data_IF_455337005747
#
_entry.id   IF_455337005747
#
_cell.length_a   1.000
_cell.length_b   1.000
_cell.length_c   1.000
_cell.angle_alpha   90.00
_cell.angle_beta   90.00
_cell.angle_gamma   90.00
#
_symmetry.space_group_name_H-M   'P 1'
#
loop_
_entity.id
_entity.type
_entity.pdbx_description
1 polymer ?
#
# COMPACT_ATOMS: atom_id res chain seq x y z
N UNK A 1 -3.78 -11.10 -11.48
CA UNK A 1 -4.34 -12.00 -10.34
C UNK A 1 -5.86 -11.97 -9.73
N UNK A 2 -6.42 -13.12 -9.31
CA UNK A 2 -7.94 -12.80 -8.98
C UNK A 2 -7.58 -12.97 -7.49
N UNK A 3 -8.62 -11.78 -6.43
CA UNK A 3 -8.69 -11.50 -5.96
C UNK A 3 -9.48 -12.42 -4.73
N UNK A 4 -8.97 -12.55 -4.21
CA UNK A 4 -9.41 -13.59 -3.15
C UNK A 4 -10.27 -12.96 -1.47
N UNK A 5 -9.45 -11.88 -1.55
CA UNK A 5 -10.42 -10.84 -0.21
C UNK A 5 -10.04 -9.42 -0.77
N UNK A 6 -10.95 -8.95 0.13
CA UNK A 6 -10.58 -7.36 0.03
C UNK A 6 -9.48 -6.92 0.74
N UNK A 7 -9.33 -6.29 -0.35
CA UNK A 7 -7.71 -5.11 -0.28
C UNK A 7 -6.57 -6.51 -0.27
N UNK A 8 -6.74 -7.52 -1.12
CA UNK A 8 -5.59 -8.44 -1.27
C UNK A 8 -4.96 -8.09 -2.75
N UNK A 9 -5.08 -7.31 -3.49
CA UNK A 9 -4.43 -6.44 -4.43
C UNK A 9 -3.30 -5.46 -4.30
N UNK A 10 -2.36 -5.36 -4.18
CA UNK A 10 -1.71 -4.20 -4.38
C UNK A 10 -1.76 -3.21 -4.97
N UNK A 11 -1.97 -2.17 -4.90
CA UNK A 11 -1.29 -1.12 -6.56
C UNK A 11 -1.37 0.45 -5.63
N UNK A 12 -0.61 0.95 -6.65
CA UNK A 12 0.06 2.61 -6.29
C UNK A 12 -0.98 3.22 -7.35
N UNK A 13 -1.22 4.58 -7.24
CA UNK A 13 -1.97 5.42 -8.22
C UNK A 13 -0.79 6.53 -8.57
N UNK A 14 -0.39 6.43 -9.78
CA UNK A 14 0.24 7.48 -10.13
C UNK A 14 -0.06 8.85 -9.98
N UNK A 15 1.13 9.57 -9.84
CA UNK A 15 0.75 11.10 -9.20
C UNK A 15 -0.75 11.47 -10.59
N UNK A 16 -0.73 11.41 -11.62
CA UNK A 16 -0.85 12.05 -12.20
C UNK A 16 -2.67 11.43 -12.40
N UNK A 17 -2.99 10.25 -11.59
CA UNK A 17 -4.43 9.99 -11.55
C UNK A 17 -4.68 8.90 -12.80
N UNK A 18 -3.84 9.01 -13.61
CA UNK A 18 -4.10 8.09 -14.75
C UNK A 18 -3.45 6.69 -15.61
N UNK A 19 -2.70 6.19 -14.23
CA UNK A 19 -2.10 4.86 -14.29
C UNK A 19 -2.29 4.50 -12.76
N UNK A 20 -2.49 3.19 -13.00
CA UNK A 20 -2.08 2.06 -11.51
C UNK A 20 -0.76 1.84 -11.71
N UNK A 21 -0.19 0.99 -11.07
CA UNK A 21 1.40 0.23 -10.49
C UNK A 21 0.38 -0.34 -9.88
N UNK A 22 0.89 -1.61 -10.35
CA UNK A 22 0.13 -2.79 -9.62
C UNK A 22 0.71 -3.77 -9.48
N UNK A 23 0.57 -4.62 -8.20
CA UNK A 23 1.03 -6.15 -8.27
C UNK A 23 0.48 -7.42 -8.85
N UNK A 24 0.95 -8.20 -9.68
CA UNK A 24 0.52 -9.05 -10.06
C UNK A 24 0.85 -10.46 -10.41
N UNK A 25 0.13 -11.76 -10.37
CA UNK A 25 0.87 -12.93 -10.68
C UNK A 25 0.66 -12.70 -12.41
N UNK A 26 2.10 -13.37 -12.71
CA UNK A 26 1.96 -14.11 -14.27
C UNK A 26 1.71 -15.28 -14.35
N UNK A 27 1.15 -15.04 -16.14
CA UNK A 27 0.08 -16.15 -16.20
C UNK A 27 1.51 -17.35 -17.00
N UNK A 28 1.93 -17.23 -17.27
CA UNK A 28 3.56 -18.04 -17.63
C UNK A 28 4.41 -19.12 -16.10
N UNK A 29 4.84 -18.12 -15.48
CA UNK A 29 5.69 -18.78 -13.98
C UNK A 29 4.87 -18.54 -12.80
N UNK A 30 3.38 -18.29 -12.78
CA UNK A 30 3.13 -18.06 -11.21
C UNK A 30 4.09 -17.24 -10.36
N UNK A 31 4.83 -16.57 -10.98
CA UNK A 31 5.36 -15.21 -9.68
C UNK A 31 4.75 -14.01 -9.84
N UNK A 32 4.91 -13.71 -8.58
CA UNK A 32 4.62 -12.03 -8.68
C UNK A 32 5.57 -11.36 -9.23
N UNK A 33 5.00 -10.30 -10.01
CA UNK A 33 5.01 -9.03 -11.18
C UNK A 33 4.66 -7.80 -10.68
N UNK A 34 5.66 -6.94 -11.05
CA UNK A 34 5.20 -5.17 -10.89
C UNK A 34 4.38 -5.10 -12.36
N UNK A 35 3.30 -4.36 -12.59
CA UNK A 35 2.75 -3.60 -14.14
C UNK A 35 2.18 -2.38 -14.07
N UNK A 36 2.48 -1.75 -14.87
CA UNK A 36 1.45 -0.41 -15.08
C UNK A 36 0.40 -0.61 -16.02
N UNK A 37 -0.86 -0.16 -15.37
CA UNK A 37 -2.34 -0.59 -15.55
C UNK A 37 -2.99 0.66 -16.55
N UNK A 38 -3.31 1.38 -17.22
CA UNK A 38 -4.41 2.33 -17.48
C UNK A 38 -5.52 2.38 -15.93
N UNK A 39 -5.85 3.37 -15.96
CA UNK A 39 -6.79 3.02 -14.58
C UNK A 39 -7.96 3.36 -15.17
N UNK A 40 -8.30 3.68 -16.56
CA UNK A 40 -9.79 3.67 -17.64
C UNK A 40 -10.21 2.80 -17.78
N UNK A 41 -9.50 1.67 -17.67
CA UNK A 41 -9.46 0.03 -18.40
C UNK A 41 -9.32 0.03 -19.79
N UNK A 42 -8.96 1.06 -20.45
CA UNK A 42 -8.84 1.12 -21.47
C UNK A 42 -7.49 0.40 -22.56
N UNK A 43 -6.46 0.36 -21.84
CA UNK A 43 -5.18 -0.45 -22.74
C UNK A 43 -4.75 -1.57 -21.38
N UNK A 44 -3.44 -2.49 -21.87
CA UNK A 44 -3.06 -3.75 -21.70
C UNK A 44 -2.15 -3.29 -20.27
N UNK A 45 -2.45 -4.36 -19.79
CA UNK A 45 -0.90 -4.40 -18.32
C UNK A 45 0.14 -4.65 -18.93
N UNK A 46 0.95 -3.39 -18.90
CA UNK A 46 2.59 -3.44 -19.39
C UNK A 46 3.50 -4.41 -17.88
N UNK A 47 4.05 -5.45 -17.82
CA UNK A 47 4.62 -5.92 -16.87
C UNK A 47 5.72 -5.29 -17.26
N UNK A 48 6.69 -4.34 -16.12
CA UNK A 48 7.81 -3.70 -15.81
C UNK A 48 8.77 -4.75 -15.49
N UNK A 49 8.76 -5.45 -14.64
CA UNK A 49 10.13 -6.35 -13.92
C UNK A 49 10.54 -7.18 -14.60
N UNK A 50 9.96 -8.05 -15.55
CA UNK A 50 10.12 -9.96 -15.90
C UNK A 50 11.43 -10.03 -15.53
N UNK A 51 11.42 -10.36 -14.44
CA UNK A 51 12.58 -10.16 -13.30
C UNK A 51 12.78 -11.69 -13.38
N UNK A 52 11.94 -12.69 -13.49
CA UNK A 52 12.01 -14.09 -13.32
C UNK A 52 12.48 -14.13 -11.47
N UNK A 53 12.02 -13.30 -10.34
CA UNK A 53 11.91 -13.62 -9.35
C UNK A 53 10.64 -13.06 -8.47
N UNK A 54 10.34 -13.22 -7.56
CA UNK A 54 8.84 -12.62 -6.70
C UNK A 54 9.03 -11.26 -6.12
N UNK A 55 8.41 -10.15 -7.31
CA UNK A 55 8.30 -9.20 -6.84
C UNK A 55 6.79 -8.24 -5.88
N UNK A 56 7.34 -7.77 -5.49
CA UNK A 56 6.12 -7.41 -4.34
C UNK A 56 6.08 -6.04 -3.66
N UNK A 57 5.24 -5.24 -3.32
CA UNK A 57 4.58 -3.75 -2.71
C UNK A 57 5.22 -3.08 -3.74
N UNK A 58 4.48 -2.93 -5.18
CA UNK A 58 5.08 -1.62 -5.97
C UNK A 58 4.49 -0.28 -5.59
N UNK A 59 5.38 0.59 -5.36
CA UNK A 59 5.12 1.93 -4.89
C UNK A 59 5.93 3.13 -5.80
N UNK A 60 5.12 4.21 -6.19
CA UNK A 60 5.72 5.45 -6.66
C UNK A 60 6.35 6.13 -5.86
N UNK A 61 7.97 6.60 -6.12
CA UNK A 61 8.81 7.30 -5.24
C UNK A 61 9.06 8.84 -6.51
N UNK A 62 9.37 9.96 -5.90
CA UNK A 62 9.53 10.78 -6.26
C UNK A 62 8.79 11.66 -7.67
N UNK A 63 7.13 11.69 -7.22
CA UNK A 63 6.84 12.35 -8.18
C UNK A 63 6.26 11.45 -9.59
N UNK A 64 6.24 10.07 -9.09
CA UNK A 64 6.11 9.31 -10.27
C UNK A 64 7.91 9.13 -11.20
N UNK A 65 8.71 9.77 -11.05
CA UNK A 65 9.69 9.57 -11.36
C UNK A 65 10.53 8.09 -11.54
N UNK A 66 10.31 7.28 -10.39
CA UNK A 66 10.67 6.10 -10.10
C UNK A 66 9.83 5.04 -9.42
N UNK A 67 9.97 3.90 -9.92
CA UNK A 67 8.78 2.76 -9.01
C UNK A 67 9.75 2.38 -8.03
N UNK A 68 9.22 1.69 -6.95
CA UNK A 68 10.22 1.39 -6.18
C UNK A 68 9.20 -0.27 -5.82
N UNK A 69 10.00 -1.30 -5.66
CA UNK A 69 9.62 -2.55 -5.20
C UNK A 69 10.51 -3.53 -4.28
N UNK A 70 9.69 -4.44 -3.89
CA UNK A 70 11.11 -5.86 -3.10
C UNK A 70 11.56 -6.83 -4.21
N UNK A 71 12.15 -7.27 -4.02
CA UNK A 71 12.39 -8.12 -4.90
C UNK A 71 13.42 -9.73 -4.05
N UNK A 72 12.82 -10.82 -4.15
CA UNK A 72 14.06 -11.38 -3.66
C UNK A 72 14.93 -11.78 -4.67
N UNK A 73 15.44 -11.16 -6.08
CA UNK A 73 15.77 -11.42 -6.49
C UNK A 73 17.58 -11.59 -6.16
N UNK A 74 18.08 -11.01 -5.36
CA UNK A 74 19.23 -10.97 -4.68
C UNK A 74 19.33 -11.58 -3.25
N UNK A 75 18.21 -12.02 -2.58
CA UNK A 75 18.09 -12.11 -0.72
C UNK A 75 18.36 -14.02 -0.84
N UNK A 76 18.37 -14.42 0.18
CA UNK A 76 18.18 -15.99 0.78
C UNK A 76 17.06 -16.77 0.13
N UNK A 77 17.45 -17.38 -0.64
CA UNK A 77 15.67 -18.02 -1.00
C UNK A 77 15.95 -19.71 -0.50
N UNK A 78 14.94 -20.17 0.28
CA UNK A 78 14.45 -21.34 0.79
C UNK A 78 14.23 -22.10 0.18
N UNK A 79 15.11 -23.53 -0.25
CA UNK A 79 14.68 -24.58 -0.95
C UNK A 79 13.34 -25.15 -1.17
N UNK A 80 12.22 -25.20 -0.27
CA UNK A 80 11.40 -25.86 0.03
C UNK A 80 9.57 -24.88 -0.52
N UNK A 81 10.07 -23.91 -1.58
CA UNK A 81 8.57 -23.71 -2.14
C UNK A 81 7.43 -22.58 -1.08
N UNK A 82 7.91 -22.86 0.18
CA UNK A 82 7.23 -21.50 0.90
C UNK A 82 8.13 -21.04 1.83
N UNK A 83 9.60 -21.10 1.87
CA UNK A 83 10.14 -20.40 2.87
C UNK A 83 10.20 -18.80 2.46
N UNK A 84 10.11 -18.28 3.46
CA UNK A 84 10.64 -16.39 3.31
C UNK A 84 12.03 -16.47 3.04
N UNK A 85 11.97 -15.15 1.39
CA UNK A 85 12.94 -15.07 1.07
C UNK A 85 13.11 -13.48 1.93
N UNK A 86 14.42 -13.46 2.21
CA UNK A 86 14.87 -12.21 2.21
C UNK A 86 15.04 -11.54 1.31
N UNK A 87 14.46 -10.09 1.30
CA UNK A 87 14.26 -9.46 -0.26
C UNK A 87 15.23 -8.20 -0.29
N UNK A 88 15.24 -7.18 -1.05
CA UNK A 88 16.01 -6.02 -1.26
C UNK A 88 14.64 -5.15 -2.32
N UNK A 89 15.35 -3.71 -1.73
CA UNK A 89 14.18 -2.74 -2.56
C UNK A 89 14.94 -2.29 -3.50
N UNK A 90 14.06 -2.45 -5.05
CA UNK A 90 14.71 -2.27 -6.27
C UNK A 90 14.03 -0.76 -6.80
N UNK A 91 14.66 0.11 -7.17
CA UNK A 91 14.22 1.19 -7.98
C UNK A 91 14.20 1.01 -9.37
N UNK A 92 13.50 1.53 -10.03
CA UNK A 92 13.30 1.62 -11.18
C UNK A 92 12.92 3.14 -12.05
N UNK A 93 13.62 3.68 -12.85
CA UNK A 93 14.22 5.35 -13.40
C UNK A 93 12.89 4.97 -14.42
N UNK A 94 11.41 5.81 -14.77
CA UNK A 94 10.99 5.81 -15.86
C UNK A 94 11.55 6.49 -16.88
N UNK A 95 12.47 7.03 -16.90
CA UNK A 95 12.88 8.10 -17.81
C UNK A 95 14.51 8.08 -17.85
N UNK A 96 15.50 8.29 -18.93
CA UNK A 96 16.69 8.88 -18.86
C UNK A 96 17.19 9.83 -17.84
N UNK A 97 16.86 10.87 -18.29
CA UNK A 97 16.95 11.79 -17.09
C UNK A 97 16.94 11.72 -15.51
N UNK A 98 15.81 10.71 -15.02
CA UNK A 98 15.48 10.47 -13.79
C UNK A 98 16.67 9.20 -13.35
N UNK A 99 17.40 8.49 -14.33
CA UNK A 99 18.55 7.80 -13.89
C UNK A 99 19.71 8.10 -13.65
N UNK A 100 20.29 9.29 -14.78
CA UNK A 100 20.87 9.35 -15.31
C UNK A 100 21.42 11.01 -14.10
N UNK A 101 20.34 11.36 -13.60
CA UNK A 101 20.30 12.33 -12.29
C UNK A 101 20.81 11.51 -10.74
N UNK A 102 20.21 10.17 -10.66
CA UNK A 102 20.29 9.10 -9.91
C UNK A 102 21.82 8.96 -9.78
N UNK A 103 22.37 8.31 -11.03
CA UNK A 103 24.45 8.50 -10.89
C UNK A 103 25.08 9.42 -10.84
N UNK A 104 24.65 10.53 -10.68
CA UNK A 104 25.84 11.33 -10.59
C UNK A 104 26.02 11.71 -8.83
N UNK A 105 27.52 11.87 -9.47
CA UNK A 105 28.18 12.12 -7.69
C UNK A 105 27.77 13.24 -6.84
N UNK A 106 28.28 13.36 -5.68
CA UNK A 106 27.88 14.40 -4.38
C UNK A 106 28.15 15.90 -5.07
N UNK A 107 28.84 16.22 -5.47
CA UNK A 107 29.37 17.16 -6.06
C UNK A 107 28.68 17.59 -7.46
N UNK A 108 28.46 16.53 -8.33
CA UNK A 108 27.81 17.03 -9.70
C UNK A 108 26.60 17.43 -9.15
N UNK A 109 25.87 16.92 -8.23
CA UNK A 109 24.61 17.20 -7.80
C UNK A 109 24.09 18.35 -7.05
N UNK A 110 25.49 18.68 -6.43
CA UNK A 110 25.18 19.93 -5.41
C UNK A 110 25.10 20.76 -6.43
N UNK A 111 26.13 20.80 -7.90
CA UNK A 111 25.92 21.97 -8.76
C UNK A 111 24.60 21.79 -9.78
N UNK A 112 23.81 20.32 -9.95
CA UNK A 112 22.63 20.76 -10.08
C UNK A 112 21.69 21.27 -9.87
N UNK A 113 21.39 20.81 -8.42
CA UNK A 113 20.66 21.40 -7.49
C UNK A 113 20.55 22.71 -7.44
N UNK A 114 21.78 23.63 -7.48
CA UNK A 114 22.23 24.94 -7.20
C UNK A 114 21.62 25.22 -8.90
N UNK A 115 21.59 24.77 -9.77
CA UNK A 115 20.95 25.59 -11.00
C UNK A 115 19.59 25.56 -10.87
N UNK A 116 18.93 24.24 -10.35
CA UNK A 116 17.55 23.71 -10.54
C UNK A 116 16.91 25.02 -9.46
N UNK A 117 17.60 25.58 -8.49
CA UNK A 117 16.90 26.69 -7.51
C UNK A 117 17.38 28.04 -8.25
N UNK A 118 18.28 28.54 -9.09
CA UNK A 118 18.49 29.63 -9.61
C UNK A 118 17.28 29.45 -10.97
N UNK A 119 17.23 28.61 -11.58
CA UNK A 119 15.91 28.43 -12.61
C UNK A 119 14.51 28.82 -11.66
N UNK A 120 14.37 28.11 -10.92
CA UNK A 120 13.39 28.39 -10.03
C UNK A 120 12.57 30.05 -9.41
N UNK A 121 14.39 30.30 -9.09
CA UNK A 121 14.10 31.51 -8.67
C UNK A 121 14.16 33.17 -9.77
N UNK A 122 14.24 32.39 -11.23
CA UNK A 122 13.97 33.08 -12.33
C UNK A 122 12.68 32.85 -13.04
N UNK A 123 12.56 31.66 -12.69
CA UNK A 123 10.73 31.58 -12.97
C UNK A 123 9.73 32.55 -12.14
N UNK A 124 9.46 32.15 -10.62
CA UNK A 124 9.35 33.05 -9.66
C UNK A 124 9.07 34.73 -10.01
N UNK A 125 10.36 34.65 -10.74
CA UNK A 125 10.25 36.65 -11.18
C UNK A 125 9.58 36.94 -12.28
N UNK A 126 9.16 35.54 -13.55
CA UNK A 126 8.06 36.70 -14.79
C UNK A 126 7.01 36.46 -14.55
N UNK A 127 6.54 36.22 -13.24
CA UNK A 127 4.67 35.98 -12.73
C UNK A 127 4.15 37.15 -12.10
N UNK A 128 5.23 38.30 -11.80
CA UNK A 128 4.96 38.91 -11.00
C UNK A 128 5.31 40.75 -11.83
N UNK A 129 4.75 40.62 -12.90
CA UNK A 129 4.53 42.09 -14.04
C UNK A 129 2.90 41.98 -13.84
N UNK A 130 2.88 43.38 -13.66
CA UNK A 130 1.60 43.64 -12.91
C UNK A 130 0.76 44.30 -14.37
N UNK A 131 -0.13 43.35 -15.38
CA UNK A 131 -0.96 43.88 -16.04
C UNK A 131 -1.63 45.25 -16.09
N UNK A 132 -1.28 45.83 -17.21
CA UNK A 132 -1.17 47.55 -16.72
C UNK A 132 -2.96 47.74 -17.21
N UNK A 133 -3.38 48.16 -16.50
CA UNK A 133 -5.00 48.87 -16.58
C UNK A 133 -5.29 49.75 -17.86
N UNK A 134 -6.40 49.55 -17.95
CA UNK A 134 -7.45 51.21 -18.68
C UNK A 134 -8.47 50.18 -19.51
N UNK A 135 -9.89 50.39 -18.27
CA UNK A 135 -10.79 51.52 -18.34
C UNK A 135 -11.84 50.86 -19.87
N UNK A 136 -13.27 50.74 -19.73
CA UNK A 136 -14.06 51.18 -18.46
C UNK A 136 -15.46 51.28 -19.83
N UNK A 137 -16.60 50.77 -19.16
CA UNK A 137 -18.24 51.26 -18.92
C UNK A 137 -19.07 50.32 -18.19
N UNK A 138 -19.45 51.17 -17.70
CA UNK A 138 -20.68 50.66 -16.35
C UNK A 138 -22.41 50.55 -16.93
N UNK A 139 -22.71 49.29 -15.95
CA UNK A 139 -23.91 48.89 -14.86
C UNK A 139 -25.11 48.96 -16.13
N UNK A 140 -26.04 48.26 -14.93
CA UNK A 140 -25.68 47.91 -13.70
C UNK A 140 -27.89 46.74 -13.24
N UNK A 141 -27.24 45.97 -12.47
CA UNK A 141 -28.45 44.91 -11.52
C UNK A 141 -29.20 44.51 -12.33
N UNK A 142 -29.92 42.86 -11.53
CA UNK A 142 -30.34 43.12 -9.98
C UNK A 142 -30.15 41.64 -9.20
N UNK A 143 -29.51 41.60 -7.82
CA UNK A 143 -29.89 41.03 -6.07
C UNK A 143 -29.85 39.28 -6.98
N UNK A 144 -29.53 37.87 -6.57
CA UNK A 144 -28.96 38.07 -4.88
C UNK A 144 -29.86 37.02 -4.60
N UNK A 145 -29.98 35.93 -4.00
CA UNK A 145 -28.66 35.21 -2.98
C UNK A 145 -28.73 33.82 -3.00
N UNK A 146 -27.45 33.21 -2.63
CA UNK A 146 -26.59 32.24 -1.71
C UNK A 146 -27.09 30.45 -2.05
N UNK A 147 -26.66 29.90 -1.86
CA UNK A 147 -25.78 28.58 -1.71
C UNK A 147 -24.20 28.15 -1.71
N UNK A 148 -23.96 28.20 -0.21
CA UNK A 148 -22.35 28.07 -0.10
C UNK A 148 -21.91 26.96 -0.39
N UNK A 149 -20.85 27.38 -1.58
CA UNK A 149 -19.60 26.00 -1.99
C UNK A 149 -18.22 26.68 -1.20
N UNK A 150 -17.31 26.01 -0.58
CA UNK A 150 -16.15 26.17 0.49
C UNK A 150 -15.41 25.40 -0.61
N UNK A 151 -14.99 26.53 -1.27
CA UNK A 151 -13.78 26.75 -1.61
C UNK A 151 -12.61 25.41 -1.37
N UNK A 152 -12.62 24.38 -2.83
CA UNK A 152 -11.47 23.61 -2.99
C UNK A 152 -10.49 25.09 -3.60
N UNK A 153 -9.31 25.00 -2.88
CA UNK A 153 -8.30 25.33 -3.56
C UNK A 153 -7.72 24.62 -4.53
N UNK A 154 -7.91 25.02 -5.71
CA UNK A 154 -7.13 24.12 -6.79
C UNK A 154 -5.49 23.76 -6.63
N UNK A 155 -5.42 22.36 -6.04
CA UNK A 155 -4.15 21.86 -6.29
C UNK A 155 -3.68 21.82 -7.73
N UNK A 156 -1.99 22.29 -7.73
CA UNK A 156 -1.41 22.51 -9.04
C UNK A 156 -1.66 21.07 -9.63
N UNK A 157 -2.12 20.89 -11.02
CA UNK A 157 -2.64 19.86 -11.70
C UNK A 157 -1.26 18.97 -11.90
N UNK A 158 -0.92 17.80 -11.05
CA UNK A 158 0.24 16.79 -11.38
C UNK A 158 0.20 16.70 -12.59
N UNK A 159 1.94 16.90 -12.84
CA UNK A 159 2.75 16.45 -14.11
C UNK A 159 2.42 15.43 -14.67
N UNK A 160 2.02 15.14 -16.12
CA UNK A 160 1.79 13.91 -16.73
C UNK A 160 2.76 13.33 -16.90
N UNK A 161 2.34 11.16 -15.86
CA UNK A 161 3.34 10.62 -16.04
C UNK A 161 4.12 9.82 -17.23
N UNK A 162 5.14 10.57 -17.59
CA UNK A 162 6.44 9.82 -18.60
C UNK A 162 6.86 8.75 -18.24
N UNK A 163 6.82 7.90 -19.21
CA UNK A 163 7.46 6.37 -19.24
C UNK A 163 7.84 6.53 -20.64
N UNK A 164 9.99 6.37 -20.59
CA UNK A 164 10.17 5.98 -21.80
C UNK A 164 10.45 4.30 -21.91
N UNK A 165 10.06 3.55 -22.44
CA UNK A 165 9.52 1.85 -22.36
C UNK A 165 10.83 1.63 -22.81
N UNK A 166 11.75 2.19 -23.99
CA UNK A 166 12.90 1.85 -24.06
C UNK A 166 13.95 1.61 -23.16
N UNK A 167 14.93 0.03 -22.79
CA UNK A 167 16.10 0.51 -22.00
C UNK A 167 15.48 0.73 -20.60
N UNK A 168 13.74 0.52 -20.15
CA UNK A 168 13.43 0.41 -18.44
C UNK A 168 14.50 -0.70 -17.54
N UNK A 169 14.56 -2.06 -17.93
CA UNK A 169 15.49 -2.70 -17.47
C UNK A 169 17.28 -2.50 -17.17
N UNK A 170 17.71 -1.40 -18.50
CA UNK A 170 19.15 -1.33 -17.56
C UNK A 170 18.69 -0.36 -16.93
N UNK A 171 17.70 0.56 -16.89
CA UNK A 171 17.69 1.52 -15.55
C UNK A 171 16.66 1.03 -13.95
N UNK A 172 17.34 0.11 -13.77
CA UNK A 172 17.16 -1.01 -12.46
C UNK A 172 18.48 -0.14 -10.98
N UNK A 173 17.90 -0.24 -10.44
CA UNK A 173 19.16 -0.05 -9.39
C UNK A 173 18.36 -0.89 -7.78
N UNK A 174 19.59 -1.19 -7.38
CA UNK A 174 19.15 -1.99 -5.67
C UNK A 174 19.44 -0.42 -5.34
N UNK A 175 18.74 -0.67 -4.11
CA UNK A 175 18.35 0.58 -3.13
C UNK A 175 18.47 0.29 -1.50
N UNK A 176 18.12 -0.89 -1.62
CA UNK A 176 18.74 -1.51 0.10
C UNK A 176 20.10 -1.51 0.34
N UNK A 177 20.78 -1.73 0.92
CA UNK A 177 22.26 -2.14 1.35
C UNK A 177 22.11 -3.23 1.95
N UNK A 178 21.12 -4.11 2.50
CA UNK A 178 21.00 -5.09 3.06
C UNK A 178 19.77 -6.13 2.94
N UNK A 179 19.75 -7.47 2.98
CA UNK A 179 18.81 -8.24 2.64
C UNK A 179 18.04 -8.45 3.50
N UNK A 180 16.46 -8.69 3.57
CA UNK A 180 16.13 -8.76 4.93
C UNK A 180 14.72 -8.73 4.81
N UNK A 181 14.30 -9.15 5.52
CA UNK A 181 12.50 -9.50 6.03
C UNK A 181 12.05 -8.15 6.03
N UNK A 182 11.92 -7.02 4.87
CA UNK A 182 11.69 -5.91 4.40
C UNK A 182 10.11 -5.63 4.68
N UNK A 183 9.34 -5.11 5.31
CA UNK A 183 8.27 -4.37 5.38
C UNK A 183 7.17 -3.80 4.63
N UNK A 184 8.18 -2.78 4.44
CA UNK A 184 7.31 -1.20 3.79
C UNK A 184 8.63 -0.66 3.67
N UNK A 185 8.49 0.21 2.91
CA UNK A 185 9.68 1.33 2.58
C UNK A 185 8.83 2.07 1.27
N UNK A 186 9.53 3.60 2.07
CA UNK A 186 9.42 4.75 1.44
C UNK A 186 10.51 5.53 0.90
N UNK A 187 10.51 6.54 0.07
CA UNK A 187 11.66 7.21 -0.66
C UNK A 187 11.36 8.94 -0.49
N UNK A 188 12.15 9.46 0.18
CA UNK A 188 11.83 11.34 0.10
C UNK A 188 11.60 11.66 -1.31
N UNK A 189 10.99 13.02 -1.33
CA UNK A 189 10.23 13.36 -2.46
C UNK A 189 11.42 13.80 -3.52
N UNK A 190 12.57 14.13 -2.80
CA UNK A 190 13.95 14.65 -3.46
C UNK A 190 14.48 13.40 -4.76
N UNK A 191 14.03 12.27 -3.87
CA UNK A 191 14.96 10.73 -4.18
C UNK A 191 16.55 10.93 -3.63
N UNK A 192 16.82 11.35 -2.36
CA UNK A 192 17.80 11.40 -1.87
C UNK A 192 18.21 9.88 -0.94
N UNK A 193 17.13 10.44 -0.03
CA UNK A 193 16.50 9.32 1.01
C UNK A 193 15.64 7.95 0.95
N UNK A 194 15.66 6.53 1.27
CA UNK A 194 15.46 5.40 0.99
C UNK A 194 15.25 5.14 2.71
N UNK A 195 13.63 5.13 2.80
CA UNK A 195 13.73 4.45 4.67
C UNK A 195 12.74 3.03 4.59
N UNK A 196 13.64 2.38 5.09
CA UNK A 196 12.77 0.75 5.23
C UNK A 196 12.48 0.51 6.64
N UNK A 197 11.79 -0.42 6.81
CA UNK A 197 11.32 -1.26 7.85
C UNK A 197 11.72 -2.84 7.91
N UNK A 198 12.68 -3.23 8.74
CA UNK A 198 12.73 -4.85 8.27
C UNK A 198 12.52 -5.49 9.67
N UNK A 199 12.10 -6.38 9.65
CA UNK A 199 11.56 -7.43 10.90
C UNK A 199 12.74 -7.94 11.08
N UNK A 200 12.86 -7.71 12.74
CA UNK A 200 13.97 -8.82 13.38
C UNK A 200 13.46 -9.71 14.69
N UNK A 201 14.13 -10.78 15.75
CA UNK A 201 13.35 -11.46 16.50
C UNK A 201 13.23 -10.79 17.08
N UNK A 202 13.14 -9.71 18.03
CA UNK A 202 12.83 -8.89 18.73
C UNK A 202 11.60 -7.48 18.54
N UNK A 203 11.51 -7.33 17.24
CA UNK A 203 10.82 -6.39 16.68
C UNK A 203 10.90 -6.06 15.41
N UNK A 204 10.99 -4.84 14.97
CA UNK A 204 11.33 -3.74 13.94
C UNK A 204 12.63 -3.33 13.86
N UNK A 205 13.23 -2.54 12.59
CA UNK A 205 14.23 -2.05 13.22
C UNK A 205 13.75 -0.84 11.73
N UNK A 206 13.86 0.11 12.02
CA UNK A 206 13.89 1.17 10.89
C UNK A 206 15.43 1.79 10.11
N UNK A 207 15.45 1.67 9.07
CA UNK A 207 16.95 1.72 8.39
C UNK A 207 16.88 2.81 7.40
N UNK A 208 17.47 3.76 6.84
CA UNK A 208 17.77 4.83 6.00
C UNK A 208 18.95 4.34 5.46
N UNK A 209 19.10 4.92 4.37
CA UNK A 209 19.64 4.36 3.38
C UNK A 209 20.07 6.19 2.57
N UNK A 210 21.37 6.77 2.32
CA UNK A 210 21.49 7.67 1.29
C UNK A 210 21.89 7.69 0.34
N UNK A 211 21.03 7.28 -0.81
CA UNK A 211 21.27 6.30 -2.10
C UNK A 211 22.32 7.00 -2.68
N UNK A 212 23.00 8.31 -2.53
CA UNK A 212 24.35 8.35 -3.71
C UNK A 212 25.52 8.29 -2.66
N UNK A 213 25.52 8.23 -1.19
CA UNK A 213 26.61 7.97 -0.52
C UNK A 213 26.71 6.29 -0.67
N UNK A 214 25.61 5.61 -0.81
CA UNK A 214 24.82 3.94 -0.79
C UNK A 214 25.76 3.48 0.73
N UNK A 215 25.02 5.06 1.46
CA UNK A 215 25.36 4.19 2.66
C UNK A 215 24.14 4.10 3.89
N UNK A 216 23.97 3.04 4.19
CA UNK A 216 22.48 2.64 4.67
C UNK A 216 23.13 2.04 6.57
N UNK A 217 21.97 2.51 7.22
CA UNK A 217 22.38 1.93 8.72
C UNK A 217 21.06 2.02 8.95
N UNK A 218 20.99 1.38 10.17
CA UNK A 218 19.49 1.81 11.23
C UNK A 218 19.84 2.90 11.84
N UNK A 219 18.92 3.13 12.29
CA UNK A 219 18.40 4.61 12.80
C UNK A 219 17.25 4.63 14.24
N UNK A 220 16.49 3.63 14.11
CA UNK A 220 15.76 3.31 15.14
C UNK A 220 15.23 1.49 15.24
N UNK A 221 15.49 1.38 16.63
CA UNK A 221 14.79 -0.17 17.24
C UNK A 221 13.05 0.15 17.45
N UNK A 222 12.11 -0.22 16.99
CA UNK A 222 10.90 -0.54 17.42
C UNK A 222 10.14 -1.69 17.94
N UNK A 223 9.17 -1.61 18.44
CA UNK A 223 8.82 -2.68 19.29
C UNK A 223 8.33 -4.08 18.46
N UNK A 224 8.02 -5.31 18.73
CA UNK A 224 7.63 -5.90 18.43
C UNK A 224 5.72 -5.92 18.63
N UNK A 225 5.04 -6.91 18.49
CA UNK A 225 3.92 -7.09 19.33
C UNK A 225 3.18 -8.16 18.55
N UNK A 226 1.76 -8.42 19.41
CA UNK A 226 0.59 -9.32 18.22
C UNK A 226 0.82 -8.84 17.01
N UNK A 227 0.50 -7.73 17.15
CA UNK A 227 0.17 -7.37 15.44
C UNK A 227 1.62 -7.18 14.71
N UNK A 228 1.56 -8.11 14.08
CA UNK A 228 2.55 -8.08 12.57
C UNK A 228 2.80 -6.90 11.39
N UNK A 229 1.64 -6.19 11.78
CA UNK A 229 1.67 -4.75 10.62
C UNK A 229 2.44 -4.06 10.58
N UNK A 230 2.82 -3.57 9.43
CA UNK A 230 3.90 -2.30 9.50
C UNK A 230 3.33 -1.38 8.42
N UNK A 231 3.53 -0.17 8.96
CA UNK A 231 3.26 0.72 7.64
C UNK A 231 4.13 2.19 7.82
N UNK A 232 4.61 2.58 6.85
CA UNK A 232 5.80 3.13 6.76
C UNK A 232 5.09 4.35 6.17
N UNK A 233 5.02 5.54 6.21
CA UNK A 233 4.46 6.63 5.27
C UNK A 233 5.59 8.14 5.40
N UNK A 234 5.38 9.09 4.54
CA UNK A 234 5.94 10.39 5.39
C UNK A 234 5.21 11.63 4.78
N UNK A 235 4.99 12.46 5.48
CA UNK A 235 3.88 13.54 5.21
C UNK A 235 4.43 14.42 3.32
N UNK A 236 3.67 14.80 3.28
CA UNK A 236 3.82 15.37 1.98
C UNK A 236 4.88 16.43 1.24
N UNK A 237 5.99 16.87 2.95
CA UNK A 237 7.35 17.81 1.83
C UNK A 237 8.06 16.78 2.38
N UNK A 238 8.11 15.49 2.83
CA UNK A 238 9.28 14.55 3.18
C UNK A 238 9.73 14.59 4.54
N UNK A 239 8.86 16.05 5.13
CA UNK A 239 10.14 16.60 6.29
C UNK A 239 9.56 15.51 7.81
N UNK A 240 8.73 15.25 7.61
CA UNK A 240 8.19 14.16 9.08
C UNK A 240 7.96 12.52 8.07
N UNK A 241 8.21 11.59 9.11
CA UNK A 241 7.85 9.99 9.09
C UNK A 241 7.11 9.57 10.37
N UNK A 242 6.42 8.59 9.56
CA UNK A 242 5.36 7.41 10.67
C UNK A 242 5.38 6.52 10.45
N UNK A 243 5.37 5.55 11.53
CA UNK A 243 5.69 4.21 10.79
C UNK A 243 5.00 3.53 12.21
N UNK A 244 4.54 2.58 11.73
CA UNK A 244 3.31 1.58 12.80
C UNK A 244 3.82 0.21 12.44
N UNK A 245 4.39 -0.16 13.34
CA UNK A 245 5.33 -1.01 14.28
C UNK A 245 4.78 -1.78 15.30
N UNK A 246 4.37 -2.71 15.60
CA UNK A 246 3.95 -3.83 17.26
C UNK A 246 2.56 -3.30 17.15
N UNK A 247 1.82 -2.54 16.53
CA UNK A 247 0.58 -2.04 17.47
C UNK A 247 0.61 -1.00 17.50
N UNK A 248 2.08 -0.01 17.55
CA UNK A 248 2.26 1.25 18.03
C UNK A 248 2.60 2.18 16.82
N UNK A 249 2.19 2.81 16.80
CA UNK A 249 2.39 4.75 15.38
C UNK A 249 3.39 5.30 16.12
N UNK A 250 4.66 5.85 15.62
CA UNK A 250 5.70 5.98 15.59
C UNK A 250 6.03 7.69 14.66
N UNK A 251 6.20 8.47 15.52
CA UNK A 251 6.87 9.57 14.29
C UNK A 251 8.56 10.00 14.48
N UNK A 252 8.83 10.61 13.24
CA UNK A 252 10.22 10.91 12.83
C UNK A 252 10.47 12.30 12.45
N UNK A 253 11.71 12.93 12.98
CA UNK A 253 12.00 14.16 11.41
C UNK A 253 12.97 13.33 10.73
N UNK A 254 12.63 13.21 9.28
CA UNK A 254 13.22 13.13 8.32
C UNK A 254 14.41 14.10 8.07
N UNK A 255 15.55 13.73 8.42
CA UNK A 255 16.61 14.70 7.74
C UNK A 255 16.94 15.27 6.82
N UNK A 256 17.69 16.82 6.41
CA UNK A 256 18.01 17.31 5.27
C UNK A 256 18.44 16.77 3.89
N UNK A 257 18.65 16.57 2.76
CA UNK A 257 19.18 16.49 1.74
C UNK A 257 20.43 15.20 1.37
N UNK A 258 20.86 15.88 2.41
CA UNK A 258 22.29 15.31 2.75
C UNK A 258 22.25 14.23 3.97
N UNK A 259 20.95 13.72 4.42
CA UNK A 259 20.69 12.62 5.15
C UNK A 259 21.17 12.33 6.84
N UNK A 260 21.90 13.73 7.44
CA UNK A 260 22.58 13.63 8.01
C UNK A 260 21.71 14.38 9.38
N UNK A 261 21.93 13.90 10.45
CA UNK A 261 21.33 14.06 11.61
C UNK A 261 20.69 12.50 12.72
N UNK A 262 20.60 12.77 13.97
CA UNK A 262 20.12 11.89 14.70
C UNK A 262 18.48 11.79 14.52
N UNK A 263 18.02 10.40 14.01
CA UNK A 263 16.90 10.16 14.22
C UNK A 263 16.48 9.64 15.08
N UNK A 264 15.40 10.32 15.77
CA UNK A 264 14.85 9.72 17.25
C UNK A 264 13.31 9.35 16.35
N UNK A 265 12.65 8.48 16.93
CA UNK A 265 11.56 7.77 16.85
C UNK A 265 10.65 8.15 18.52
N UNK A 266 9.86 9.20 18.00
CA UNK A 266 8.98 9.30 19.33
C UNK A 266 7.25 8.97 19.18
N UNK A 267 6.71 7.52 20.23
CA UNK A 267 5.43 7.35 19.98
C UNK A 267 4.52 7.98 20.45
N UNK A 268 3.75 7.88 19.33
CA UNK A 268 2.39 8.59 19.29
C UNK A 268 1.23 8.37 19.96
N UNK A 269 0.68 8.68 21.16
CA UNK A 269 -0.39 8.51 21.81
C UNK A 269 -1.68 9.08 21.12
N UNK A 270 -2.41 8.61 20.48
CA UNK A 270 -3.78 9.29 20.59
C UNK A 270 -4.90 8.25 20.94
N UNK A 271 -6.26 8.82 20.97
CA UNK A 271 -7.57 8.08 21.67
C UNK A 271 -8.46 8.63 20.59
N UNK A 272 -9.47 7.46 19.79
CA UNK A 272 -9.68 7.85 18.88
C UNK A 272 -11.50 6.98 19.35
N UNK A 273 -12.18 7.71 19.43
CA UNK A 273 -13.85 7.17 19.82
C UNK A 273 -14.33 6.44 18.29
N UNK A 274 -15.02 4.91 18.36
CA UNK A 274 -15.49 4.45 17.04
C UNK A 274 -17.02 4.78 17.27
N UNK A 275 -17.74 5.14 16.83
CA UNK A 275 -19.29 4.91 17.43
C UNK A 275 -19.47 3.43 15.77
N UNK A 276 -19.86 2.41 16.25
CA UNK A 276 -20.67 1.41 15.07
C UNK A 276 -21.93 1.11 15.57
N UNK A 277 -23.20 1.51 14.30
CA UNK A 277 -24.31 1.12 14.08
C UNK A 277 -24.41 -1.08 13.81
N UNK A 278 -24.55 -1.75 14.69
CA UNK A 278 -24.29 -3.09 14.59
C UNK A 278 -25.50 -3.33 13.14
N UNK A 279 -26.32 -2.45 13.03
CA UNK A 279 -27.82 -3.16 12.57
C UNK A 279 -27.11 -2.58 11.15
N UNK A 280 -26.52 -1.72 10.85
CA UNK A 280 -25.93 -0.69 9.52
C UNK A 280 -24.45 -1.29 9.05
N UNK A 281 -24.15 -2.02 9.98
CA UNK A 281 -22.73 -2.66 9.69
C UNK A 281 -22.99 -4.01 8.93
N UNK A 282 -24.07 -4.78 10.11
CA UNK A 282 -24.58 -6.41 9.42
C UNK A 282 -25.19 -5.39 7.52
N UNK A 283 -26.25 -4.81 8.12
CA UNK A 283 -26.25 -4.39 6.62
C UNK A 283 -25.59 -4.52 5.34
N UNK A 284 -24.83 -3.41 5.80
CA UNK A 284 -23.68 -3.76 4.73
C UNK A 284 -22.66 -4.49 4.58
N UNK A 285 -22.39 -5.53 5.14
CA UNK A 285 -21.41 -6.75 5.53
C UNK A 285 -22.42 -7.88 4.49
N UNK A 286 -23.66 -7.88 4.50
CA UNK A 286 -24.73 -9.06 4.45
C UNK A 286 -24.89 -8.52 2.47
N UNK A 287 -24.83 -7.08 2.29
CA UNK A 287 -25.01 -6.31 0.77
C UNK A 287 -23.34 -6.50 -0.01
N UNK A 288 -22.54 -6.69 0.77
CA UNK A 288 -20.98 -6.50 0.49
C UNK A 288 -21.08 -7.96 0.19
N UNK A 289 -20.89 -9.03 0.95
CA UNK A 289 -21.03 -10.05 0.49
C UNK A 289 -22.33 -10.98 -0.72
N UNK A 290 -23.25 -10.79 -0.94
CA UNK A 290 -23.58 -10.91 -1.73
C UNK A 290 -23.43 -10.29 -3.31
N UNK A 291 -23.17 -8.84 -3.07
CA UNK A 291 -22.14 -8.77 -4.24
C UNK A 291 -21.11 -9.11 -5.01
N UNK A 292 -20.33 -9.64 -3.77
CA UNK A 292 -19.02 -10.29 -3.98
C UNK A 292 -19.11 -11.37 -4.91
N UNK A 293 -19.89 -12.01 -4.36
CA UNK A 293 -20.70 -13.69 -4.82
C UNK A 293 -21.16 -13.62 -6.32
N UNK A 294 -22.03 -12.47 -6.84
CA UNK A 294 -22.20 -12.04 -7.71
C UNK A 294 -21.45 -11.51 -9.21
N UNK A 295 -20.29 -11.09 -8.19
CA UNK A 295 -19.39 -10.27 -9.48
C UNK A 295 -18.31 -11.80 -9.59
N UNK A 296 -17.90 -12.36 -8.77
CA UNK A 296 -16.94 -12.59 -8.47
C UNK A 296 -16.91 -14.34 -8.69
N UNK A 297 -18.45 -15.18 -8.41
CA UNK A 297 -18.46 -16.16 -8.64
C UNK A 297 -17.77 -17.16 -9.80
N UNK A 298 -16.76 -18.15 -10.05
CA UNK A 298 -16.27 -18.35 -11.18
C UNK A 298 -17.59 -18.80 -12.12
N UNK A 299 -18.95 -19.40 -11.68
CA UNK A 299 -19.98 -19.37 -12.61
C UNK A 299 -21.23 -18.20 -13.06
N UNK A 300 -21.11 -17.28 -14.26
CA UNK A 300 -21.30 -16.22 -14.07
C UNK A 300 -22.75 -16.45 -14.67
N UNK A 301 -23.85 -17.31 -14.39
CA UNK A 301 -25.16 -17.07 -14.45
C UNK A 301 -25.57 -17.68 -13.06
N UNK A 302 -24.73 -17.98 -11.72
CA UNK A 302 -24.79 -18.52 -10.83
C UNK A 302 -25.34 -19.82 -10.57
N UNK A 303 -25.17 -20.93 -11.78
CA UNK A 303 -26.33 -21.76 -11.63
C UNK A 303 -27.82 -21.45 -11.80
N UNK A 304 -27.77 -20.65 -12.31
CA UNK A 304 -29.07 -20.45 -12.43
C UNK A 304 -30.10 -19.86 -11.85
N UNK A 305 -29.62 -19.58 -10.16
CA UNK A 305 -30.65 -19.41 -9.28
C UNK A 305 -31.19 -17.61 -9.12
N UNK A 306 -32.03 -17.26 -8.59
CA UNK A 306 -32.28 -16.31 -8.34
C UNK A 306 -31.85 -15.36 -7.43
N UNK A 307 -31.01 -14.77 -7.21
CA UNK A 307 -29.85 -14.14 -6.44
C UNK A 307 -30.20 -13.16 -6.24
N UNK A 308 -31.06 -12.19 -6.94
CA UNK A 308 -31.70 -10.65 -6.34
C UNK A 308 -33.06 -11.43 -5.82
N UNK A 309 -33.67 -12.59 -6.11
CA UNK A 309 -34.61 -12.92 -5.21
C UNK A 309 -34.41 -13.37 -3.48
N UNK A 310 -33.20 -14.15 -3.54
CA UNK A 310 -32.65 -14.47 -2.88
C UNK A 310 -31.72 -13.33 -1.55
N UNK A 311 -31.35 -12.41 -1.81
CA UNK A 311 -31.52 -10.93 -1.44
C UNK A 311 -32.29 -10.59 -0.18
N UNK A 312 -33.12 -10.70 -1.62
CA UNK A 312 -34.99 -10.27 -0.46
C UNK A 312 -35.33 -10.41 0.28
N UNK A 313 -34.95 -12.50 0.61
CA UNK A 313 -35.56 -13.22 1.46
C UNK A 313 -34.61 -13.19 2.51
N UNK A 314 -33.39 -13.09 2.69
CA UNK A 314 -32.08 -13.43 3.87
C UNK A 314 -32.18 -11.52 4.28
N UNK A 315 -31.69 -10.54 3.29
CA UNK A 315 -32.22 -9.46 3.95
C UNK A 315 -33.22 -9.03 5.08
N UNK A 316 -34.38 -9.25 4.75
CA UNK A 316 -35.45 -9.40 6.05
C UNK A 316 -35.01 -9.80 7.26
N UNK A 317 -34.16 -10.72 7.44
CA UNK A 317 -34.28 -11.63 8.74
C UNK A 317 -32.73 -10.62 9.45
N UNK A 318 -31.91 -10.27 8.56
CA UNK A 318 -31.02 -9.26 9.23
C UNK A 318 -31.50 -8.42 10.73
N UNK A 319 -32.91 -7.70 10.68
CA UNK A 319 -33.05 -7.29 11.99
C UNK A 319 -33.38 -8.00 13.26
N UNK A 320 -32.99 -9.81 13.07
CA UNK A 320 -33.20 -10.75 14.00
C UNK A 320 -32.24 -11.13 13.94
N UNK A 321 -30.84 -11.11 13.64
CA UNK A 321 -29.66 -11.34 14.10
C UNK A 321 -28.99 -11.05 14.87
N UNK A 322 -28.75 -11.49 16.22
CA UNK A 322 -28.47 -10.91 17.76
C UNK A 322 -26.74 -11.00 17.71
N UNK A 323 -26.12 -11.69 16.74
CA UNK A 323 -24.65 -11.72 16.91
C UNK A 323 -24.44 -12.32 15.65
N UNK A 324 -22.82 -12.60 16.04
CA UNK A 324 -21.86 -12.93 14.46
C UNK A 324 -22.02 -14.27 14.35
N UNK A 325 -22.55 -15.08 15.44
CA UNK A 325 -22.50 -16.42 14.86
C UNK A 325 -24.37 -16.60 14.20
N UNK A 326 -25.03 -16.03 14.77
CA UNK A 326 -26.48 -15.99 13.74
C UNK A 326 -26.21 -15.05 12.55
N UNK A 327 -24.87 -13.96 12.46
CA UNK A 327 -24.95 -13.92 11.26
C UNK A 327 -24.06 -14.92 10.28
N UNK A 328 -23.11 -15.51 10.53
CA UNK A 328 -22.26 -16.42 9.97
C UNK A 328 -23.35 -17.61 9.33
N UNK A 329 -24.40 -17.84 10.46
CA UNK A 329 -25.47 -18.71 9.92
C UNK A 329 -26.24 -18.57 8.53
N UNK A 330 -27.00 -17.40 8.96
CA UNK A 330 -27.66 -16.77 7.71
C UNK A 330 -27.08 -16.88 6.25
N UNK A 331 -25.79 -15.86 6.48
CA UNK A 331 -25.01 -16.13 5.05
C UNK A 331 -24.29 -17.38 4.62
N UNK A 332 -24.63 -18.41 5.00
CA UNK A 332 -23.91 -19.56 5.11
C UNK A 332 -25.23 -20.04 4.26
N UNK A 333 -26.02 -20.37 4.92
CA UNK A 333 -27.96 -20.37 4.28
C UNK A 333 -27.90 -19.49 3.09
N UNK A 334 -27.67 -18.34 2.71
CA UNK A 334 -27.48 -17.92 1.72
C UNK A 334 -26.59 -18.36 0.71
N UNK A 335 -25.42 -18.67 1.00
CA UNK A 335 -24.76 -18.80 -0.20
C UNK A 335 -25.07 -20.64 -0.37
N UNK A 336 -25.46 -21.36 0.27
CA UNK A 336 -25.75 -22.42 -0.19
C UNK A 336 -26.86 -22.58 -0.90
N UNK A 337 -27.76 -21.64 -1.32
CA UNK A 337 -28.82 -21.43 -2.58
C UNK A 337 -27.64 -21.87 -3.96
N UNK A 338 -26.33 -21.66 -3.69
CA UNK A 338 -25.77 -21.48 -5.44
C UNK A 338 -25.40 -23.10 -5.20
N UNK A 339 -26.01 -24.17 -4.04
CA UNK A 339 -25.48 -24.94 -4.52
C UNK A 339 -23.34 -25.93 -5.02
N UNK A 340 -22.50 -24.88 -4.75
CA UNK A 340 -21.26 -24.87 -4.61
C UNK A 340 -20.15 -24.93 -3.62
N UNK A 341 -20.05 -25.90 -3.54
CA UNK A 341 -18.82 -26.54 -2.29
C UNK A 341 -17.60 -25.18 -1.90
N UNK A 342 -17.50 -25.07 -0.94
CA UNK A 342 -16.28 -24.34 -0.19
C UNK A 342 -16.88 -22.51 -0.05
N UNK A 343 -18.24 -22.90 -0.31
CA UNK A 343 -18.92 -21.69 -0.37
C UNK A 343 -19.76 -21.31 1.39
N UNK A 344 -19.32 -20.35 2.13
CA UNK A 344 -19.77 -20.42 3.43
C UNK A 344 -19.35 -19.39 4.34
N UNK A 345 -19.76 -18.75 5.31
CA UNK A 345 -19.56 -17.71 6.32
C UNK A 345 -18.81 -18.38 7.53
N UNK A 346 -18.06 -18.27 8.89
CA UNK A 346 -17.36 -18.20 9.84
C UNK A 346 -17.46 -16.85 10.73
N UNK A 347 -17.94 -17.27 11.68
CA UNK A 347 -17.53 -16.53 12.78
C UNK A 347 -16.41 -16.84 13.73
N UNK A 348 -15.46 -16.11 13.75
CA UNK A 348 -13.91 -16.72 14.62
C UNK A 348 -13.84 -15.65 15.53
N UNK A 349 -14.79 -15.29 16.80
CA UNK A 349 -14.41 -14.22 17.92
C UNK A 349 -12.96 -14.17 18.53
N UNK A 350 -12.15 -13.37 18.43
CA UNK A 350 -10.59 -13.40 19.38
C UNK A 350 -11.27 -13.88 20.93
N UNK A 351 -11.26 -15.53 21.27
CA UNK A 351 -11.41 -15.65 22.66
C UNK A 351 -10.44 -15.56 23.60
N UNK A 352 -10.62 -14.76 24.55
CA UNK A 352 -9.55 -14.45 25.53
C UNK A 352 -10.18 -15.69 26.45
N UNK A 353 -9.00 -16.23 27.11
CA UNK A 353 -8.82 -16.97 28.65
C UNK A 353 -10.03 -18.47 28.37
N UNK A 354 -9.72 -19.09 26.88
CA UNK A 354 -10.36 -20.11 26.43
C UNK A 354 -9.46 -21.43 27.12
N UNK A 355 -10.26 -22.27 27.36
CA UNK A 355 -9.39 -23.41 27.84
C UNK A 355 -8.30 -23.95 27.09
N UNK A 356 -6.89 -24.08 27.42
CA UNK A 356 -5.62 -24.33 26.74
C UNK A 356 -5.77 -25.57 27.29
N UNK A 357 -5.85 -27.13 25.90
CA UNK A 357 -5.44 -28.07 26.76
C UNK A 357 -3.87 -28.37 26.54
N UNK A 358 -3.15 -28.43 27.09
CA UNK A 358 -1.33 -29.06 26.55
C UNK A 358 -1.58 -30.20 25.68
N UNK A 359 -0.60 -30.62 25.27
CA UNK A 359 -0.58 -31.54 24.47
C UNK A 359 0.87 -31.82 24.56
N UNK A 360 1.22 -33.04 24.74
CA UNK A 360 2.67 -33.41 25.05
C UNK A 360 3.07 -34.15 23.93
N UNK A 361 1.99 -34.28 22.67
CA UNK A 361 2.77 -35.21 21.41
C UNK A 361 2.15 -36.36 21.41
N UNK A 362 2.23 -36.78 22.79
CA UNK A 362 2.56 -38.10 22.75
C UNK A 362 1.15 -39.15 22.91
N UNK A 363 0.99 -40.41 22.66
CA UNK A 363 -0.06 -41.46 22.21
C UNK A 363 0.45 -42.11 23.62
N UNK A 364 -0.88 -41.87 24.81
CA UNK A 364 -1.10 -42.94 25.97
C UNK A 364 -1.57 -43.64 26.06
N UNK A 365 -0.58 -44.60 26.63
CA UNK A 365 -1.55 -46.56 26.28
C UNK A 365 -2.40 -46.42 28.09
N UNK A 366 -3.84 -46.54 27.56
CA UNK A 366 -4.93 -46.28 28.87
C UNK A 366 -4.88 -47.97 29.54
N UNK A 367 -4.01 -48.87 28.80
CA UNK A 367 -4.40 -49.85 29.77
C UNK A 367 -2.91 -50.29 31.04
N UNK A 368 -1.69 -49.27 30.73
CA UNK A 368 -0.88 -49.03 31.62
C UNK A 368 -1.44 -49.03 32.97
N UNK A 369 -0.83 -49.73 33.51
CA UNK A 369 -0.82 -49.50 35.44
C UNK A 369 0.00 -49.43 36.07
N UNK A 370 1.21 -49.33 35.76
CA UNK A 370 2.62 -49.30 36.59
C UNK A 370 2.88 -47.64 36.41
N UNK A 371 3.75 -47.17 37.07
CA UNK A 371 4.26 -45.80 37.34
C UNK A 371 4.77 -44.99 35.93
N UNK A 372 3.86 -44.27 35.30
CA UNK A 372 4.82 -43.51 34.15
C UNK A 372 4.30 -44.68 33.09
#
# INVERSE_FOLDING_TARGET
TYSYEDGDQWFDWAPDGKQLLVQFIDRNRWSQEVGLVPADGSGKLRNLTQSGYEDFHPVFGRQGQVVLWASDRQGLHGSGGGARNDVDVFGMFLTRAAYDRYQLDKAEFAQLKAREEEDKKDEGKQDDKPADKKAADKKPSDKKPEGKDAGKKDEPAAKPLVVEAEGLDERVARLSTVSGDIRDYVLTPDGEQLFYVTKVEDGFELWQVRLREKDGHRVAQLPGGKIERVALALDAKGSSGFVMAGGQVHKFKVPGDDGKGEIKTEGLKFAAELRIDHGAERAQMFEHAWRQTQEKLYVADLGGVDWAGYRQVYERQLPYVADGEDFAELLSEMLGELNVSHTGASYRPQRGGGDATASLGVFYDDSHTGAG
#
